data_IF_768510759195
#
_entry.id   IF_768510759195
#
_cell.length_a   1.000
_cell.length_b   1.000
_cell.length_c   1.000
_cell.angle_alpha   90.00
_cell.angle_beta   90.00
_cell.angle_gamma   90.00
#
_symmetry.space_group_name_H-M   'P 1'
#
loop_
_entity.id
_entity.type
_entity.pdbx_description
1 polymer ?
#
# COMPACT_ATOMS: atom_id res chain seq x y z
N UNK A 1 -10.55 -9.33 -6.80
CA UNK A 1 -11.49 -10.95 -6.37
C UNK A 1 -12.79 -11.10 -7.12
N UNK A 2 -12.88 -12.19 -8.09
CA UNK A 2 -14.17 -12.06 -8.53
C UNK A 2 -15.02 -12.77 -7.75
N UNK A 3 -15.09 -13.96 -6.40
CA UNK A 3 -16.33 -14.04 -6.00
C UNK A 3 -15.93 -14.05 -4.23
N UNK A 4 -16.77 -13.33 -3.63
CA UNK A 4 -16.30 -13.18 -2.27
C UNK A 4 -16.98 -14.38 -1.32
N UNK A 5 -18.56 -14.59 -1.87
CA UNK A 5 -19.04 -15.82 -1.41
C UNK A 5 -18.36 -16.90 -1.25
N UNK A 6 -17.73 -17.10 -2.54
CA UNK A 6 -16.87 -18.71 -2.38
C UNK A 6 -15.78 -18.57 -1.64
N UNK A 7 -14.94 -17.34 -1.83
CA UNK A 7 -13.48 -17.13 -0.55
C UNK A 7 -14.20 -17.80 0.81
N UNK A 8 -15.18 -16.76 1.61
CA UNK A 8 -16.47 -16.91 2.78
C UNK A 8 -16.39 -18.39 2.77
N UNK A 9 -17.22 -19.05 2.08
CA UNK A 9 -17.71 -20.48 2.09
C UNK A 9 -15.81 -21.75 1.88
N UNK A 10 -14.99 -21.46 1.05
CA UNK A 10 -13.71 -22.12 1.23
C UNK A 10 -12.82 -21.96 2.93
N UNK A 11 -12.81 -20.50 3.36
CA UNK A 11 -12.49 -20.32 4.88
C UNK A 11 -13.69 -20.89 5.73
N UNK A 12 -14.66 -21.33 5.88
CA UNK A 12 -15.58 -21.49 6.72
C UNK A 12 -14.77 -23.55 6.55
N UNK A 13 -14.96 -23.46 6.13
CA UNK A 13 -14.34 -25.35 5.60
C UNK A 13 -12.83 -25.22 6.35
N UNK A 14 -11.91 -24.51 5.43
CA UNK A 14 -10.49 -24.64 5.93
C UNK A 14 -10.85 -24.74 7.79
N UNK A 15 -11.57 -23.78 7.75
CA UNK A 15 -10.89 -23.14 9.16
C UNK A 15 -12.14 -23.88 10.43
N UNK A 16 -12.59 -25.08 9.97
CA UNK A 16 -13.14 -26.12 10.60
C UNK A 16 -12.72 -27.40 10.78
N UNK A 17 -11.22 -27.41 9.93
CA UNK A 17 -10.66 -28.47 9.92
C UNK A 17 -9.69 -28.46 11.33
N UNK A 18 -9.39 -27.16 12.18
CA UNK A 18 -8.43 -26.62 13.17
C UNK A 18 -9.18 -27.15 14.53
N UNK A 19 -8.56 -27.93 15.35
CA UNK A 19 -8.61 -28.12 16.55
C UNK A 19 -9.14 -26.63 18.14
N UNK A 20 -8.80 -25.52 17.41
CA UNK A 20 -8.77 -24.17 17.80
C UNK A 20 -9.18 -23.42 16.65
N UNK A 21 -9.80 -22.40 16.86
CA UNK A 21 -9.69 -21.54 16.01
C UNK A 21 -8.77 -20.63 15.71
N UNK A 22 -8.30 -20.85 14.22
CA UNK A 22 -6.88 -20.14 14.11
C UNK A 22 -6.86 -18.89 13.91
N UNK A 23 -5.79 -18.16 13.69
CA UNK A 23 -5.97 -16.46 13.71
C UNK A 23 -5.60 -16.17 11.99
N UNK A 24 -6.48 -15.89 11.57
CA UNK A 24 -6.94 -14.98 9.98
C UNK A 24 -6.15 -14.26 9.40
N UNK A 25 -4.94 -13.78 8.98
CA UNK A 25 -4.55 -12.87 8.32
C UNK A 25 -4.67 -12.50 6.85
N UNK A 26 -5.54 -11.33 6.35
CA UNK A 26 -5.80 -11.16 5.08
C UNK A 26 -4.36 -10.03 4.69
N UNK A 27 -4.10 -10.55 3.69
CA UNK A 27 -2.88 -9.71 2.71
C UNK A 27 -3.28 -8.65 1.87
N UNK A 28 -4.53 -8.52 1.57
CA UNK A 28 -4.85 -7.75 0.17
C UNK A 28 -6.01 -7.29 0.51
N UNK A 29 -6.28 -6.07 -0.60
CA UNK A 29 -7.56 -5.46 0.03
C UNK A 29 -8.65 -5.85 -0.04
N UNK A 30 -8.87 -6.61 -1.23
CA UNK A 30 -10.19 -7.44 -1.41
C UNK A 30 -10.64 -8.60 -0.18
N UNK A 31 -9.31 -8.82 -0.01
CA UNK A 31 -9.52 -10.12 1.32
C UNK A 31 -9.78 -9.49 2.55
N UNK A 32 -9.24 -8.41 2.70
CA UNK A 32 -9.79 -7.55 3.92
C UNK A 32 -10.98 -7.11 3.70
N UNK A 33 -11.57 -6.63 3.43
CA UNK A 33 -12.95 -5.63 2.80
C UNK A 33 -13.99 -7.77 2.83
N UNK A 34 -13.73 -8.67 2.49
CA UNK A 34 -14.58 -9.54 2.31
C UNK A 34 -14.65 -10.55 3.60
N UNK A 35 -13.40 -10.33 4.19
CA UNK A 35 -13.53 -10.93 5.32
C UNK A 35 -14.08 -10.03 6.43
N UNK A 36 -13.96 -8.78 6.43
CA UNK A 36 -14.47 -7.58 7.62
C UNK A 36 -16.25 -7.87 6.63
N UNK A 37 -16.49 -7.75 5.74
CA UNK A 37 -18.15 -7.70 5.27
C UNK A 37 -18.91 -8.80 5.24
N UNK A 38 -17.85 -10.00 6.24
CA UNK A 38 -18.52 -11.62 6.25
C UNK A 38 -18.11 -11.86 7.55
N UNK A 39 -17.78 -11.06 8.75
CA UNK A 39 -17.55 -10.96 9.84
C UNK A 39 -18.36 -11.92 10.92
N UNK A 40 -19.41 -11.98 10.34
CA UNK A 40 -20.23 -13.02 11.23
C UNK A 40 -20.26 -14.38 11.03
N UNK A 41 -20.36 -14.44 10.33
CA UNK A 41 -20.29 -16.12 9.42
C UNK A 41 -18.91 -16.57 9.80
N UNK A 42 -17.91 -15.87 9.73
CA UNK A 42 -16.32 -16.03 10.75
C UNK A 42 -16.68 -16.51 12.17
N UNK A 43 -17.28 -15.77 12.48
CA UNK A 43 -17.27 -15.47 14.61
C UNK A 43 -17.47 -16.57 14.89
N UNK A 44 -16.36 -16.92 16.22
CA UNK A 44 -16.14 -18.31 16.63
C UNK A 44 -15.51 -19.08 15.97
N UNK A 45 -15.26 -18.92 14.53
CA UNK A 45 -14.33 -20.27 13.96
C UNK A 45 -13.38 -20.09 13.53
N UNK A 46 -13.01 -18.33 13.24
CA UNK A 46 -11.24 -17.86 13.29
C UNK A 46 -11.34 -16.02 14.05
N UNK A 47 -9.98 -15.93 14.34
CA UNK A 47 -10.00 -14.31 15.24
C UNK A 47 -9.58 -13.85 13.99
N UNK A 48 -9.80 -12.95 13.58
CA UNK A 48 -9.06 -11.70 12.83
C UNK A 48 -8.91 -10.51 13.32
N UNK A 49 -8.16 -10.05 13.42
CA UNK A 49 -7.48 -8.82 13.87
C UNK A 49 -7.75 -7.59 12.62
N UNK A 50 -8.86 -7.43 12.59
CA UNK A 50 -9.68 -6.10 11.83
C UNK A 50 -10.23 -5.76 12.50
N UNK A 51 -10.69 -4.52 12.26
CA UNK A 51 -11.46 -3.14 13.03
C UNK A 51 -12.50 -3.45 12.38
N UNK A 52 -13.98 -2.92 12.68
CA UNK A 52 -15.18 -3.19 12.55
C UNK A 52 -15.57 -2.98 10.83
N UNK A 53 -16.43 -3.51 10.69
CA UNK A 53 -16.98 -3.11 8.85
C UNK A 53 -16.34 -1.47 8.14
N UNK A 54 -17.25 -0.94 8.82
CA UNK A 54 -17.70 0.53 8.79
C UNK A 54 -16.51 1.12 8.80
N UNK A 55 -15.46 0.79 9.64
CA UNK A 55 -13.92 1.54 9.67
C UNK A 55 -12.97 1.04 7.99
N UNK A 56 -13.13 -0.62 8.00
CA UNK A 56 -12.23 -0.73 6.84
C UNK A 56 -13.20 -0.40 5.43
N UNK A 57 -14.29 -0.08 5.69
CA UNK A 57 -15.28 0.63 4.58
C UNK A 57 -14.77 2.02 4.35
N UNK A 58 -14.89 2.66 4.92
CA UNK A 58 -13.96 4.24 4.93
C UNK A 58 -12.75 4.24 4.96
N UNK A 59 -11.59 3.36 5.02
CA UNK A 59 -10.27 3.24 4.94
C UNK A 59 -10.12 3.04 3.38
N UNK A 60 -10.87 1.63 2.38
CA UNK A 60 -11.37 1.46 1.29
C UNK A 60 -11.64 2.26 0.32
N UNK A 61 -12.79 3.63 0.72
CA UNK A 61 -13.06 4.09 0.17
C UNK A 61 -12.68 5.75 0.19
N UNK A 62 -11.62 5.87 -0.88
CA UNK A 62 -10.40 7.00 -0.76
C UNK A 62 -11.21 8.68 -0.48
N UNK A 63 -12.54 8.92 -0.92
CA UNK A 63 -13.25 9.83 -0.77
C UNK A 63 -13.62 10.04 1.17
N UNK A 64 -13.87 8.54 2.23
CA UNK A 64 -14.17 8.57 2.93
C UNK A 64 -12.50 9.09 4.34
N UNK A 65 -11.64 8.68 2.83
CA UNK A 65 -10.59 8.45 3.88
C UNK A 65 -9.89 9.85 3.85
N UNK A 66 -10.09 10.71 2.91
CA UNK A 66 -9.35 11.81 2.52
C UNK A 66 -10.10 12.60 3.48
N UNK A 67 -11.76 12.97 3.85
CA UNK A 67 -12.90 13.75 4.02
C UNK A 67 -12.61 13.29 5.75
N UNK A 68 -12.03 12.12 6.00
CA UNK A 68 -11.76 11.84 7.76
C UNK A 68 -10.22 12.50 7.93
N UNK A 69 -9.32 12.57 6.99
CA UNK A 69 -7.76 13.22 6.73
C UNK A 69 -8.32 14.48 7.52
N UNK A 70 -9.26 15.09 6.57
CA UNK A 70 -9.54 17.09 6.39
C UNK A 70 -10.31 17.30 7.70
N UNK A 71 -11.01 16.54 8.46
CA UNK A 71 -11.82 16.67 9.55
C UNK A 71 -10.71 16.42 10.61
N UNK A 72 -10.13 16.25 10.57
CA UNK A 72 -9.31 15.56 11.89
C UNK A 72 -7.64 16.88 11.68
N UNK A 73 -7.96 17.43 10.20
CA UNK A 73 -6.40 18.56 10.23
C UNK A 73 -5.33 17.54 10.37
N UNK A 74 -5.23 16.09 9.55
CA UNK A 74 -3.96 15.78 8.97
C UNK A 74 -3.81 16.45 7.79
N UNK A 75 -2.28 16.61 7.71
CA UNK A 75 -1.45 16.94 7.03
C UNK A 75 -1.62 15.88 5.29
N UNK A 76 -2.46 16.52 4.36
CA UNK A 76 -2.36 15.58 3.42
C UNK A 76 -2.13 17.00 2.08
N UNK A 77 -2.13 16.24 0.66
CA UNK A 77 -1.70 16.78 -0.53
C UNK A 77 -3.16 17.42 -0.92
N UNK A 78 -2.90 18.54 -1.19
CA UNK A 78 -4.42 19.11 -1.53
C UNK A 78 -5.01 18.17 -2.35
N UNK A 79 -6.60 17.89 -2.18
CA UNK A 79 -7.32 16.70 -2.91
C UNK A 79 -8.71 17.47 -3.14
N UNK A 80 -9.29 17.49 -4.39
CA UNK A 80 -10.70 17.34 -4.91
C UNK A 80 -11.21 16.20 -5.19
N UNK A 81 -12.38 16.14 -4.25
CA UNK A 81 -13.50 14.77 -4.72
C UNK A 81 -14.33 15.39 -5.34
N UNK A 82 -15.17 14.79 -6.43
CA UNK A 82 -16.04 15.03 -7.28
C UNK A 82 -16.86 14.42 -7.19
N UNK A 83 -17.85 14.81 -7.18
CA UNK A 83 -19.45 14.65 -7.19
C UNK A 83 -20.35 14.48 -9.01
N UNK A 84 -20.01 15.04 -9.24
CA UNK A 84 -20.33 14.86 -10.54
C UNK A 84 -19.33 16.38 -11.40
N UNK A 85 -19.49 15.90 -13.03
CA UNK A 85 -18.57 16.49 -14.17
C UNK A 85 -18.55 17.51 -13.63
N UNK A 86 -19.64 18.43 -13.23
CA UNK A 86 -19.94 20.01 -13.41
C UNK A 86 -19.25 20.69 -12.02
N UNK A 87 -18.84 19.73 -10.84
CA UNK A 87 -18.05 20.31 -9.74
C UNK A 87 -16.75 20.31 -10.01
N UNK A 88 -16.08 19.46 -11.07
CA UNK A 88 -14.82 20.00 -11.70
C UNK A 88 -14.35 21.45 -11.80
N UNK A 89 -14.99 22.04 -12.33
CA UNK A 89 -14.91 23.24 -12.90
C UNK A 89 -15.33 24.51 -11.26
N UNK A 90 -15.52 24.10 -10.38
CA UNK A 90 -15.45 24.98 -9.34
C UNK A 90 -14.28 24.91 -8.18
N UNK A 91 -13.52 22.68 -8.47
CA UNK A 91 -12.98 22.47 -7.23
C UNK A 91 -11.78 22.93 -7.75
N UNK A 92 -11.29 22.92 -9.20
CA UNK A 92 -10.21 22.54 -10.09
C UNK A 92 -9.38 23.93 -9.64
N UNK A 93 -9.91 24.98 -9.53
CA UNK A 93 -9.01 26.11 -9.03
C UNK A 93 -8.19 26.01 -7.76
N UNK A 94 -9.06 24.91 -6.87
CA UNK A 94 -8.06 25.21 -5.97
C UNK A 94 -6.59 23.89 -5.93
N UNK A 95 -6.86 23.44 -7.03
CA UNK A 95 -5.32 22.29 -7.77
C UNK A 95 -3.98 23.20 -8.39
N UNK A 96 -3.39 22.44 -8.11
CA UNK A 96 -1.95 23.12 -9.02
C UNK A 96 -1.59 22.01 -10.01
N UNK A 97 -1.43 22.44 -11.50
CA UNK A 97 -1.32 21.30 -12.28
C UNK A 97 0.31 21.29 -12.66
N UNK A 98 1.08 20.25 -13.13
CA UNK A 98 0.17 18.64 -12.88
C UNK A 98 -0.33 18.41 -11.79
N UNK A 99 -1.21 17.58 -11.78
CA UNK A 99 -1.86 17.39 -10.41
C UNK A 99 -2.31 15.60 -11.02
N UNK A 100 -2.82 14.83 -10.27
CA UNK A 100 -2.86 13.26 -10.29
C UNK A 100 -4.79 12.74 -9.91
N UNK A 101 -4.69 12.32 -10.90
CA UNK A 101 -5.96 11.31 -10.91
C UNK A 101 -5.96 10.18 -10.43
N UNK A 102 -6.89 9.99 -8.82
CA UNK A 102 -7.11 8.56 -9.01
C UNK A 102 -7.66 7.83 -8.38
N UNK A 103 -7.93 6.63 -8.87
CA UNK A 103 -9.48 6.29 -8.93
C UNK A 103 -10.11 6.24 -6.76
N UNK A 104 -11.50 6.13 -6.71
CA UNK A 104 -11.61 5.73 -5.60
C UNK A 104 -11.66 4.49 -5.04
N UNK A 105 -11.98 3.67 -5.90
CA UNK A 105 -11.71 2.06 -5.70
C UNK A 105 -10.68 1.49 -6.16
N UNK A 106 -9.43 1.46 -5.96
CA UNK A 106 -7.73 1.01 -6.42
C UNK A 106 -7.95 -0.14 -7.11
N UNK A 107 -8.32 -0.97 -6.30
CA UNK A 107 -8.51 -2.94 -6.72
C UNK A 107 -9.03 -2.72 -8.30
N UNK A 108 -10.28 -2.34 -8.36
CA UNK A 108 -11.37 -2.99 -9.03
C UNK A 108 -10.75 -2.08 -10.95
N UNK A 109 -10.19 -0.47 -10.66
CA UNK A 109 -9.62 0.05 -10.95
C UNK A 109 -8.05 -0.88 -11.93
N UNK A 110 -7.38 -0.93 -10.72
CA UNK A 110 -6.20 -1.87 -11.16
C UNK A 110 -5.68 -3.20 -12.31
N UNK A 111 -7.19 -3.52 -12.25
CA UNK A 111 -7.70 -5.04 -12.41
C UNK A 111 -8.20 -4.44 -13.43
N UNK A 112 -9.18 -3.56 -14.17
CA UNK A 112 -9.08 -3.70 -15.44
C UNK A 112 -8.32 -2.43 -16.41
N UNK A 113 -7.26 -1.85 -15.57
CA UNK A 113 -7.10 -0.74 -16.44
C UNK A 113 -5.50 -1.13 -16.18
N UNK A 114 -4.67 -1.53 -15.29
CA UNK A 114 -3.59 -2.30 -15.27
C UNK A 114 -2.13 -0.79 -14.44
N UNK A 115 -2.84 0.14 -14.17
CA UNK A 115 -2.55 1.35 -13.69
C UNK A 115 -3.21 1.90 -12.67
N UNK A 116 -2.42 2.76 -11.49
CA UNK A 116 -2.83 2.74 -10.66
C UNK A 116 -3.17 4.74 -10.26
N UNK A 117 -2.67 5.43 -11.60
CA UNK A 117 -2.93 6.78 -11.44
C UNK A 117 -2.86 7.28 -12.86
N UNK A 118 -2.89 8.38 -13.05
CA UNK A 118 -3.35 9.34 -14.53
C UNK A 118 -2.71 10.66 -13.84
N UNK A 119 -1.57 11.25 -14.66
CA UNK A 119 -0.97 12.15 -14.56
C UNK A 119 -1.70 13.62 -15.53
N UNK A 120 -2.40 14.58 -15.14
CA UNK A 120 -2.94 15.47 -16.10
C UNK A 120 -2.20 16.95 -16.20
N UNK A 121 -1.88 17.21 -17.08
CA UNK A 121 -1.63 18.89 -16.81
C UNK A 121 -2.23 20.40 -16.79
N UNK A 122 -3.58 19.89 -17.20
CA UNK A 122 -4.55 21.24 -16.99
C UNK A 122 -5.78 20.67 -16.71
N UNK A 123 -6.54 21.65 -16.56
CA UNK A 123 -7.89 21.80 -16.06
C UNK A 123 -8.95 21.20 -17.16
N UNK A 124 -8.43 21.41 -18.51
CA UNK A 124 -8.96 20.70 -19.68
C UNK A 124 -9.34 19.13 -19.68
N UNK A 125 -7.90 19.11 -19.89
CA UNK A 125 -7.63 17.09 -19.68
C UNK A 125 -8.26 17.08 -18.85
N UNK A 126 -8.07 17.06 -17.14
CA UNK A 126 -8.60 16.20 -16.42
C UNK A 126 -9.80 16.52 -16.41
N UNK A 127 -10.61 17.53 -17.23
CA UNK A 127 -12.15 17.19 -16.93
C UNK A 127 -12.56 16.33 -18.29
N UNK A 128 -11.83 15.76 -19.00
CA UNK A 128 -11.92 14.82 -20.09
C UNK A 128 -11.34 13.70 -19.72
N UNK A 129 -10.36 13.40 -19.15
CA UNK A 129 -10.24 12.15 -17.87
C UNK A 129 -11.04 11.51 -16.85
N UNK A 130 -11.40 12.70 -16.18
CA UNK A 130 -12.51 12.28 -15.50
C UNK A 130 -14.19 11.49 -15.87
N UNK A 131 -14.51 12.46 -16.78
CA UNK A 131 -15.68 12.06 -17.52
C UNK A 131 -15.36 10.83 -18.55
N UNK A 132 -14.57 10.50 -18.74
CA UNK A 132 -14.02 9.30 -19.38
C UNK A 132 -14.02 8.22 -18.59
N UNK A 133 -13.78 8.14 -17.25
CA UNK A 133 -13.38 7.35 -16.26
C UNK A 133 -14.73 6.96 -15.78
N UNK A 134 -15.34 7.81 -15.36
CA UNK A 134 -16.70 8.46 -14.58
C UNK A 134 -18.00 7.24 -15.80
N UNK A 135 -17.54 7.83 -16.72
CA UNK A 135 -18.66 6.95 -18.03
C UNK A 135 -18.29 5.43 -17.65
N UNK A 136 -17.47 5.10 -17.13
CA UNK A 136 -17.03 3.65 -17.15
C UNK A 136 -16.96 2.64 -15.57
N UNK A 137 -17.90 3.84 -15.12
CA UNK A 137 -18.47 2.96 -14.02
C UNK A 137 -16.91 3.23 -12.94
N UNK A 138 -16.18 4.17 -12.79
CA UNK A 138 -14.82 4.62 -12.29
C UNK A 138 -14.69 5.30 -11.85
N UNK A 139 -15.00 6.30 -10.71
CA UNK A 139 -15.22 7.42 -10.42
C UNK A 139 -13.87 7.79 -9.42
N UNK A 140 -13.40 8.86 -9.62
CA UNK A 140 -11.66 9.57 -9.56
C UNK A 140 -12.06 10.86 -8.58
N UNK A 141 -10.92 10.64 -7.98
CA UNK A 141 -10.34 12.18 -6.96
C UNK A 141 -9.04 12.85 -8.04
N UNK A 142 -8.96 13.80 -7.89
CA UNK A 142 -7.51 15.04 -8.19
C UNK A 142 -7.27 15.27 -6.74
N UNK A 143 -5.62 14.97 -7.00
CA UNK A 143 -4.73 15.42 -5.88
C UNK A 143 -3.44 15.99 -6.52
N UNK A 144 -3.17 17.02 -6.13
CA UNK A 144 -1.94 17.58 -5.95
C UNK A 144 -0.31 16.53 -5.79
N UNK A 145 0.37 16.75 -7.18
CA UNK A 145 1.58 16.28 -6.81
C UNK A 145 2.50 16.64 -5.55
N UNK A 146 3.11 16.29 -5.23
CA UNK A 146 4.15 16.64 -3.93
C UNK A 146 5.41 16.35 -4.54
N UNK A 147 6.19 16.97 -4.99
CA UNK A 147 7.15 16.74 -5.28
C UNK A 147 8.06 16.26 -5.09
N UNK A 148 9.06 15.22 -5.44
CA UNK A 148 10.37 14.77 -4.80
C UNK A 148 10.03 13.19 -5.67
N UNK A 149 11.03 12.23 -6.00
CA UNK A 149 11.10 11.27 -6.14
C UNK A 149 10.49 10.09 -5.25
N UNK A 150 10.68 9.08 -5.29
CA UNK A 150 10.73 7.73 -4.55
C UNK A 150 10.88 7.54 -3.07
N UNK A 151 12.20 8.51 -2.60
CA UNK A 151 13.22 8.74 -1.73
C UNK A 151 12.13 9.54 -0.71
N UNK A 152 11.53 10.67 -0.89
CA UNK A 152 10.47 11.23 -0.34
C UNK A 152 9.20 10.34 0.23
N UNK A 153 8.90 9.17 -0.14
CA UNK A 153 8.05 8.33 0.65
C UNK A 153 8.43 7.31 1.29
N UNK A 154 7.51 7.52 2.73
CA UNK A 154 8.02 6.87 3.80
C UNK A 154 6.47 5.63 3.93
N UNK A 155 6.85 4.29 4.10
CA UNK A 155 5.70 3.42 5.29
C UNK A 155 5.81 3.07 6.43
N UNK A 156 5.05 3.51 7.07
CA UNK A 156 4.58 3.00 8.60
C UNK A 156 3.83 1.92 9.00
N UNK A 157 4.64 0.67 8.76
CA UNK A 157 3.91 -0.50 9.71
C UNK A 157 3.55 -0.33 11.05
N UNK A 158 2.39 -0.49 11.48
CA UNK A 158 1.96 -0.40 12.51
C UNK A 158 1.18 -1.75 13.12
N UNK A 159 1.43 -2.11 14.56
CA UNK A 159 0.09 -2.78 15.10
C UNK A 159 -0.21 -1.58 16.59
N UNK A 160 -1.84 -2.04 16.23
CA UNK A 160 -2.72 -1.17 17.53
C UNK A 160 -3.27 -2.56 17.56
N UNK A 161 -3.52 -2.39 19.34
CA UNK A 161 -4.57 -3.34 20.22
C UNK A 161 -6.04 -2.60 20.23
N UNK A 162 -6.48 -3.95 20.29
CA UNK A 162 -7.99 -3.70 20.32
C UNK A 162 -8.67 -2.56 21.46
N UNK A 163 -8.05 -2.11 22.39
CA UNK A 163 -8.22 -1.16 22.88
C UNK A 163 -7.43 -0.10 22.23
N UNK A 164 -7.02 0.17 21.07
CA UNK A 164 -7.01 1.68 20.28
C UNK A 164 -5.56 1.96 20.83
N UNK A 165 -4.65 1.09 21.85
CA UNK A 165 -2.88 1.28 21.86
C UNK A 165 -2.00 0.83 21.10
N UNK A 166 -1.61 1.80 20.77
CA UNK A 166 -0.34 1.48 19.39
C UNK A 166 1.21 1.03 20.14
N UNK A 167 1.11 -0.42 19.91
CA UNK A 167 1.77 -0.74 20.36
C UNK A 167 3.41 -0.99 19.80
N UNK A 168 2.88 -1.10 18.55
CA UNK A 168 4.62 -1.29 17.51
C UNK A 168 4.58 -0.34 16.57
N UNK A 169 5.42 -0.14 16.29
CA UNK A 169 5.82 1.20 14.39
C UNK A 169 6.95 0.94 14.37
N UNK A 170 7.20 0.50 12.66
CA UNK A 170 8.37 0.68 12.06
C UNK A 170 7.87 1.51 10.42
N UNK A 171 9.33 2.43 10.78
CA UNK A 171 9.05 3.25 9.23
C UNK A 171 10.27 3.03 8.30
N UNK A 172 9.83 2.64 7.17
CA UNK A 172 10.42 2.31 5.80
C UNK A 172 10.47 3.48 4.82
N UNK A 173 11.72 4.03 4.06
CA UNK A 173 11.89 5.00 3.28
C UNK A 173 11.94 4.14 1.61
N UNK A 174 11.16 4.60 1.10
CA UNK A 174 11.29 4.03 -0.65
C UNK A 174 12.65 4.75 -1.27
N UNK A 175 13.24 3.41 -1.64
CA UNK A 175 14.40 3.73 -2.37
C UNK A 175 13.96 4.09 -3.93
N UNK A 176 13.04 2.92 -4.14
CA UNK A 176 12.67 2.68 -5.75
C UNK A 176 11.45 2.06 -5.84
N UNK A 177 10.88 2.14 -6.81
CA UNK A 177 9.63 1.44 -6.90
C UNK A 177 9.45 1.20 -8.23
N UNK A 178 8.64 0.54 -8.76
CA UNK A 178 8.26 -0.25 -9.99
C UNK A 178 6.64 -0.30 -10.51
N UNK A 179 6.35 0.42 -11.67
CA UNK A 179 6.72 1.36 -12.52
C UNK A 179 7.52 2.63 -11.75
N UNK A 180 8.52 3.46 -12.62
CA UNK A 180 9.03 4.56 -11.88
C UNK A 180 7.73 5.62 -11.50
N UNK A 181 6.90 6.16 -12.12
CA UNK A 181 5.88 6.35 -11.49
C UNK A 181 4.55 5.87 -11.32
N UNK A 182 4.26 6.24 -9.98
CA UNK A 182 3.29 5.56 -8.95
C UNK A 182 3.26 3.79 -8.33
N UNK A 183 4.38 3.73 -8.93
CA UNK A 183 4.99 2.42 -8.63
C UNK A 183 4.67 1.77 -7.30
N UNK A 184 4.48 0.25 -6.86
CA UNK A 184 5.02 -0.80 -5.76
C UNK A 184 6.68 -0.12 -5.18
N UNK A 185 6.79 0.22 -4.06
CA UNK A 185 8.54 -0.48 -3.49
C UNK A 185 8.58 -1.55 -4.04
N UNK A 186 10.50 -1.25 -4.38
CA UNK A 186 10.92 -2.55 -4.51
C UNK A 186 12.00 -2.22 -4.16
N UNK A 187 12.69 -1.48 -3.22
CA UNK A 187 13.70 -1.03 -2.27
C UNK A 187 13.40 -0.35 -0.87
N UNK A 188 13.67 -0.86 0.19
CA UNK A 188 13.17 0.01 1.08
C UNK A 188 14.57 0.03 1.76
N UNK A 189 14.21 1.12 3.24
CA UNK A 189 15.58 1.15 3.87
C UNK A 189 14.86 1.75 5.46
N UNK A 190 15.13 0.69 6.06
CA UNK A 190 14.52 1.38 7.51
C UNK A 190 15.28 2.74 8.25
N UNK A 191 14.13 3.33 8.69
CA UNK A 191 14.32 4.40 9.35
C UNK A 191 14.32 4.81 10.62
N UNK A 192 14.16 5.98 11.50
CA UNK A 192 13.70 6.00 12.61
C UNK A 192 12.56 6.84 12.52
N UNK A 193 11.72 6.59 13.24
CA UNK A 193 10.38 6.84 13.08
C UNK A 193 10.40 8.44 13.89
N UNK A 194 10.84 8.92 14.47
CA UNK A 194 11.20 10.29 14.76
C UNK A 194 9.77 11.09 15.04
N UNK A 195 9.28 12.00 14.07
CA UNK A 195 8.62 12.84 14.14
C UNK A 195 7.11 12.29 13.53
N UNK A 196 7.23 10.65 13.51
CA UNK A 196 5.71 10.35 12.44
C UNK A 196 5.26 9.74 13.31
N UNK A 197 5.75 9.57 14.49
CA UNK A 197 4.73 9.01 15.79
C UNK A 197 3.73 9.41 15.73
N UNK A 198 3.64 10.64 16.20
CA UNK A 198 2.86 11.81 17.05
C UNK A 198 1.71 11.72 15.42
N UNK A 199 2.24 12.11 14.21
CA UNK A 199 0.88 12.12 13.01
C UNK A 199 0.36 10.09 12.70
N UNK A 200 1.36 9.81 12.73
CA UNK A 200 0.89 8.02 13.08
C UNK A 200 -0.16 8.05 13.82
N UNK A 201 -0.10 8.34 15.37
CA UNK A 201 -0.99 8.05 16.33
C UNK A 201 -2.19 8.91 16.26
N UNK A 202 -2.00 10.44 15.73
CA UNK A 202 -3.42 11.08 15.19
C UNK A 202 -3.98 10.52 14.25
N UNK A 203 -4.04 9.88 13.32
CA UNK A 203 -4.41 9.23 11.94
C UNK A 203 -4.97 7.43 12.83
N UNK A 204 -4.41 7.21 13.58
CA UNK A 204 -4.65 5.90 14.10
C UNK A 204 -6.37 5.78 14.56
N UNK A 205 -6.17 7.42 15.60
CA UNK A 205 -7.19 7.76 16.09
C UNK A 205 -8.33 8.72 15.62
N UNK A 206 -8.13 8.94 14.78
CA UNK A 206 -9.14 9.42 13.77
C UNK A 206 -10.04 8.28 13.02
N UNK A 207 -8.96 7.45 12.80
CA UNK A 207 -9.75 6.54 12.14
C UNK A 207 -10.53 5.58 12.88
N UNK A 208 -10.39 5.57 14.16
CA UNK A 208 -10.50 4.16 15.28
C UNK A 208 -10.13 3.46 14.81
N UNK A 209 -8.76 2.72 14.40
CA UNK A 209 -8.16 1.44 13.81
C UNK A 209 -7.39 0.96 14.95
N UNK A 210 -7.73 -0.25 14.93
CA UNK A 210 -7.34 -1.62 15.83
C UNK A 210 -6.97 -2.42 14.47
N UNK A 211 -5.22 -3.19 14.98
CA UNK A 211 -5.17 -4.10 14.06
C UNK A 211 -3.54 -3.89 13.51
N UNK A 212 -3.46 -4.47 12.42
CA UNK A 212 -2.08 -4.02 11.45
C UNK A 212 -2.58 -3.48 10.50
N UNK A 213 -1.90 -2.33 10.12
CA UNK A 213 -2.47 -1.54 8.37
C UNK A 213 -0.28 -1.13 8.43
N UNK A 214 -0.48 -0.27 7.69
CA UNK A 214 0.71 0.40 6.69
C UNK A 214 -0.09 1.71 6.84
N UNK A 215 0.99 2.73 6.69
CA UNK A 215 0.42 4.01 6.58
C UNK A 215 1.51 4.82 5.31
N UNK A 216 1.24 5.33 4.26
CA UNK A 216 2.05 5.59 3.42
C UNK A 216 1.73 7.04 3.76
N UNK A 217 3.27 7.78 3.69
CA UNK A 217 3.21 9.17 3.55
C UNK A 217 4.27 10.28 2.80
N UNK A 218 4.20 11.21 2.22
CA UNK A 218 5.46 12.04 1.38
C UNK A 218 5.54 12.76 2.10
N UNK A 219 7.10 13.56 2.33
CA UNK A 219 7.70 14.48 2.98
C UNK A 219 7.73 15.44 1.56
N UNK A 220 6.74 16.85 1.73
CA UNK A 220 6.73 17.59 1.11
C UNK A 220 8.18 18.52 1.97
N UNK A 221 8.90 18.91 0.65
CA UNK A 221 10.02 20.17 1.08
C UNK A 221 9.41 21.54 0.93
N UNK A 222 8.66 22.06 0.69
CA UNK A 222 7.70 22.98 0.83
C UNK A 222 7.86 23.61 1.91
N UNK A 223 7.07 23.00 2.82
CA UNK A 223 6.93 23.00 4.28
C UNK A 223 7.70 22.83 5.04
N UNK A 224 8.44 21.66 4.92
CA UNK A 224 8.88 20.34 5.67
C UNK A 224 7.78 19.69 6.26
N UNK A 225 6.96 19.11 6.34
CA UNK A 225 6.01 18.34 6.61
C UNK A 225 5.62 16.90 5.50
N UNK A 226 5.56 15.71 6.40
CA UNK A 226 4.76 14.64 5.99
C UNK A 226 3.57 14.69 5.22
N UNK A 227 3.22 14.58 4.68
CA UNK A 227 1.74 14.49 3.88
C UNK A 227 1.37 12.99 4.12
N UNK A 228 -0.11 13.00 4.22
CA UNK A 228 -0.55 11.41 4.55
C UNK A 228 -1.05 11.42 3.26
N UNK A 229 -0.40 10.26 2.93
CA UNK A 229 -1.06 9.44 1.29
C UNK A 229 -1.80 8.67 1.36
N UNK A 230 -1.89 7.69 1.84
CA UNK A 230 -3.02 6.19 2.35
C UNK A 230 -2.94 5.49 3.73
N UNK A 231 -4.04 5.10 3.78
CA UNK A 231 -4.03 3.87 4.89
C UNK A 231 -4.71 2.77 4.13
N UNK A 232 -3.68 1.51 4.50
CA UNK A 232 -4.28 0.08 4.17
C UNK A 232 -4.07 -0.62 4.92
N UNK A 233 -5.41 -0.87 5.63
CA UNK A 233 -5.91 -2.21 6.43
C UNK A 233 -4.78 -3.43 6.87
N UNK A 234 -4.11 -3.24 6.37
CA UNK A 234 -2.97 -4.73 5.94
C UNK A 234 -1.81 -4.58 5.83
N UNK A 235 -1.07 -5.96 6.38
CA UNK A 235 0.58 -5.42 6.30
C UNK A 235 0.95 -5.24 4.59
N UNK A 236 2.24 -4.52 4.50
CA UNK A 236 3.04 -4.35 3.13
C UNK A 236 3.23 -5.89 2.59
N UNK A 237 4.05 -5.81 1.48
CA UNK A 237 4.88 -6.93 1.05
C UNK A 237 5.59 -6.98 1.60
N UNK A 238 6.56 -5.85 2.21
CA UNK A 238 7.76 -5.64 2.91
C UNK A 238 7.57 -6.25 4.41
N UNK A 239 6.95 -7.04 5.15
CA UNK A 239 6.91 -7.28 6.36
C UNK A 239 7.70 -8.36 6.85
N UNK A 240 8.69 -8.74 6.25
CA UNK A 240 9.97 -9.99 6.24
C UNK A 240 10.87 -8.27 7.07
N UNK A 241 11.00 -7.00 6.38
CA UNK A 241 11.62 -6.26 6.79
C UNK A 241 11.82 -5.89 8.06
N UNK A 242 10.89 -5.25 9.11
CA UNK A 242 10.55 -4.89 9.72
C UNK A 242 10.69 -6.29 11.00
N UNK A 243 10.46 -7.75 10.44
CA UNK A 243 10.75 -9.00 11.24
C UNK A 243 12.34 -9.05 11.55
N UNK A 244 12.77 -8.70 10.48
CA UNK A 244 14.83 -9.11 10.44
C UNK A 244 15.00 -7.86 11.24
N UNK A 245 14.33 -6.48 11.27
CA UNK A 245 15.03 -5.45 12.06
C UNK A 245 14.59 -5.23 13.64
N UNK A 246 13.87 -6.70 13.78
CA UNK A 246 13.51 -6.87 15.08
C UNK A 246 11.59 -6.90 15.79
N UNK A 247 10.94 -6.29 14.99
CA UNK A 247 9.40 -5.96 15.17
C UNK A 247 8.86 -7.01 14.40
N UNK A 248 8.33 -8.08 14.83
CA UNK A 248 7.70 -9.51 14.29
C UNK A 248 5.81 -8.53 14.70
N UNK A 249 5.36 -8.04 13.57
CA UNK A 249 3.99 -8.09 13.40
C UNK A 249 3.31 -8.60 13.56
N UNK A 250 3.03 -9.57 12.56
CA UNK A 250 2.47 -10.76 12.65
C UNK A 250 2.33 -11.70 13.93
N UNK A 251 3.43 -11.71 14.30
CA UNK A 251 3.54 -12.10 16.00
C UNK A 251 3.15 -11.59 16.79
N UNK A 252 3.41 -10.25 17.30
CA UNK A 252 2.93 -9.71 17.90
C UNK A 252 1.03 -9.82 17.98
N UNK A 253 0.35 -9.39 17.03
CA UNK A 253 -0.58 -9.66 16.08
C UNK A 253 -1.67 -11.12 17.41
N UNK A 254 -0.53 -11.93 16.78
CA UNK A 254 -0.79 -13.47 17.18
C UNK A 254 -0.95 -13.36 18.74
N UNK A 255 0.42 -12.60 19.29
CA UNK A 255 0.33 -13.02 20.71
C UNK A 255 -1.23 -12.22 21.62
N UNK A 256 -1.79 -11.16 20.53
CA UNK A 256 -2.34 -10.52 21.85
C UNK A 256 -3.75 -11.19 21.49
N UNK A 257 -3.76 -11.89 20.09
CA UNK A 257 -4.96 -12.16 19.70
C UNK A 257 -5.32 -13.83 20.59
N UNK A 258 -4.13 -14.68 21.24
CA UNK A 258 -3.94 -15.09 22.21
C UNK A 258 -4.10 -15.45 23.90
N UNK A 259 -4.19 -13.80 23.56
CA UNK A 259 -3.59 -13.30 24.96
C UNK A 259 -2.46 -13.84 25.77
N UNK A 260 -1.41 -13.62 25.16
CA UNK A 260 -0.19 -13.84 25.72
C UNK A 260 0.25 -12.60 26.20
N UNK A 261 1.35 -12.79 26.94
CA UNK A 261 1.79 -11.54 27.22
C UNK A 261 3.13 -10.95 26.01
N UNK A 262 2.84 -9.44 25.74
CA UNK A 262 3.08 -8.83 24.69
C UNK A 262 4.50 -8.16 24.77
N UNK A 263 5.05 -8.42 26.01
CA UNK A 263 6.16 -7.65 26.48
C UNK A 263 5.93 -5.73 26.51
N UNK A 264 7.38 -5.51 26.00
CA UNK A 264 7.43 -3.99 26.11
C UNK A 264 6.34 -3.38 24.60
N UNK A 265 6.44 -2.28 24.46
CA UNK A 265 5.98 -1.38 23.13
C UNK A 265 7.23 -1.37 22.34
N UNK A 266 7.17 -1.75 21.32
CA UNK A 266 8.30 -1.85 20.16
C UNK A 266 8.45 -0.27 18.91
N UNK A 267 9.25 0.37 19.53
CA UNK A 267 9.26 1.79 18.27
C UNK A 267 10.72 1.86 18.33
N UNK A 268 11.52 1.15 18.83
CA UNK A 268 13.08 1.56 18.46
C UNK A 268 13.60 -0.12 17.50
N UNK A 269 14.35 0.22 16.81
CA UNK A 269 14.66 -1.01 15.79
C UNK A 269 16.28 -0.58 15.23
N UNK A 270 16.98 -0.81 14.66
CA UNK A 270 18.06 -1.21 13.60
C UNK A 270 17.78 0.24 12.45
N UNK A 271 17.97 1.36 12.56
CA UNK A 271 17.66 2.05 10.60
C UNK A 271 18.84 1.63 10.06
N UNK A 272 18.65 1.93 8.77
CA UNK A 272 19.70 1.77 7.78
C UNK A 272 19.92 0.42 6.71
N UNK A 273 18.77 -0.66 7.42
CA UNK A 273 18.63 -1.53 6.50
C UNK A 273 18.00 -2.24 5.47
N UNK A 274 18.53 -1.97 4.59
CA UNK A 274 17.95 -2.49 3.31
C UNK A 274 16.90 -3.33 2.88
N UNK A 275 15.77 -3.51 2.58
CA UNK A 275 14.94 -4.70 1.91
C UNK A 275 14.39 -4.54 0.62
N UNK A 276 15.33 -5.88 -0.26
CA UNK A 276 14.99 -5.96 -1.63
C UNK A 276 14.02 -6.86 -2.07
N UNK A 277 13.25 -6.60 -3.36
CA UNK A 277 12.26 -7.29 -4.06
C UNK A 277 13.09 -8.32 -4.70
N UNK A 278 12.79 -9.71 -4.30
CA UNK A 278 12.95 -10.40 -5.59
C UNK A 278 13.54 -10.33 -6.80
N UNK A 279 12.66 -9.70 -7.54
CA UNK A 279 12.18 -9.57 -8.62
C UNK A 279 13.53 -8.59 -9.54
N UNK A 280 13.51 -7.55 -8.54
CA UNK A 280 14.69 -6.91 -8.74
C UNK A 280 16.02 -7.78 -8.99
N UNK A 281 16.16 -8.44 -7.77
CA UNK A 281 17.97 -9.26 -8.33
C UNK A 281 18.14 -10.10 -9.77
N UNK A 282 16.69 -10.51 -9.88
CA UNK A 282 16.91 -10.99 -11.25
C UNK A 282 17.01 -10.14 -12.90
N UNK A 283 16.53 -8.99 -12.50
CA UNK A 283 16.73 -7.56 -12.91
C UNK A 283 18.00 -6.67 -13.27
N UNK A 284 18.81 -6.83 -11.60
CA UNK A 284 20.28 -6.51 -11.28
C UNK A 284 21.46 -7.57 -11.92
N UNK A 285 20.83 -8.91 -12.16
CA UNK A 285 21.74 -9.81 -12.43
C UNK A 285 21.42 -9.72 -13.99
N UNK A 286 20.33 -9.63 -14.70
CA UNK A 286 20.40 -9.56 -16.12
C UNK A 286 20.87 -8.11 -16.55
N UNK A 287 21.37 -7.29 -15.81
CA UNK A 287 22.03 -5.68 -16.08
C UNK A 287 22.81 -5.58 -17.52
N UNK A 288 23.38 -6.84 -18.06
CA UNK A 288 23.99 -6.76 -19.43
C UNK A 288 22.85 -6.62 -20.35
N UNK A 289 22.04 -6.47 -20.55
CA UNK A 289 20.82 -6.53 -21.31
C UNK A 289 19.57 -5.48 -21.46
N UNK A 290 19.76 -4.72 -20.20
CA UNK A 290 18.53 -3.57 -20.16
C UNK A 290 18.69 -2.36 -20.24
N UNK A 291 17.70 -1.31 -20.94
CA UNK A 291 17.97 -0.14 -21.21
C UNK A 291 18.26 0.61 -19.74
N UNK A 292 18.65 2.17 -19.79
CA UNK A 292 19.13 2.82 -19.23
C UNK A 292 18.14 3.38 -17.89
N UNK A 293 17.12 2.76 -17.56
CA UNK A 293 15.72 3.34 -16.76
C UNK A 293 16.57 2.23 -15.79
N UNK A 294 17.23 1.41 -15.14
CA UNK A 294 17.21 0.12 -13.99
C UNK A 294 17.64 1.39 -12.93
N UNK A 295 17.32 0.48 -11.50
CA UNK A 295 17.56 1.10 -10.20
C UNK A 295 19.34 1.45 -10.20
N UNK A 296 19.64 2.96 -9.92
CA UNK A 296 20.41 3.72 -10.39
C UNK A 296 21.31 3.34 -8.70
N UNK A 297 20.90 3.00 -7.81
CA UNK A 297 21.59 2.66 -6.23
C UNK A 297 21.03 1.58 -5.17
N UNK A 298 21.74 0.62 -5.68
CA UNK A 298 22.02 -0.90 -4.89
C UNK A 298 23.17 -0.89 -4.25
N UNK A 299 23.69 -0.21 -2.91
CA UNK A 299 24.83 0.11 -2.77
C UNK A 299 25.60 -1.80 -2.34
N UNK A 300 26.21 -1.97 -3.35
CA UNK A 300 26.60 -3.58 -3.57
C UNK A 300 27.67 -3.72 -2.48
N UNK A 301 27.99 -3.40 -1.36
CA UNK A 301 28.75 -3.69 -0.34
C UNK A 301 27.98 -3.37 1.38
N UNK A 302 26.54 -3.75 1.49
CA UNK A 302 25.64 -3.83 2.70
C UNK A 302 25.05 -4.99 2.72
N UNK A 303 24.94 -5.94 3.04
CA UNK A 303 23.80 -6.23 3.79
C UNK A 303 22.39 -6.08 3.41
N UNK A 304 21.50 -7.46 2.81
CA UNK A 304 20.00 -6.52 2.66
C UNK A 304 19.15 -7.93 2.61
N UNK A 305 17.95 -7.70 3.57
CA UNK A 305 16.78 -8.42 3.69
C UNK A 305 16.17 -8.59 2.38
N UNK A 306 16.25 -10.17 2.19
CA UNK A 306 15.77 -10.51 0.72
C UNK A 306 14.13 -10.82 1.15
N UNK A 307 13.17 -10.54 -0.02
CA UNK A 307 12.13 -10.29 0.74
C UNK A 307 11.32 -11.83 0.25
N UNK A 308 11.60 -12.58 -0.23
CA UNK A 308 10.96 -14.21 0.16
C UNK A 308 12.44 -15.69 0.03
N UNK A 309 13.82 -15.57 0.51
CA UNK A 309 14.92 -16.15 -0.05
C UNK A 309 14.64 -16.63 1.84
N UNK A 310 14.71 -17.89 1.72
CA UNK A 310 15.37 -18.29 2.80
C UNK A 310 16.17 -19.60 2.49
N UNK A 311 17.48 -19.62 3.18
CA UNK A 311 17.97 -21.31 3.26
C UNK A 311 17.71 -22.32 3.57
N UNK A 312 16.75 -22.46 4.51
CA UNK A 312 15.90 -23.11 4.91
C UNK A 312 15.00 -23.77 4.00
N UNK A 313 14.51 -22.94 2.92
CA UNK A 313 13.05 -23.22 2.36
C UNK A 313 13.27 -22.14 0.85
N UNK A 314 14.54 -23.27 0.38
CA UNK A 314 14.71 -22.44 -1.05
C UNK A 314 13.18 -22.50 -2.06
N UNK A 315 12.25 -23.63 -2.19
CA UNK A 315 11.41 -23.39 -2.74
C UNK A 315 10.86 -22.32 -3.14
N UNK A 316 10.02 -21.35 -2.42
CA UNK A 316 9.51 -19.86 -2.49
C UNK A 316 10.19 -19.39 -3.45
N UNK A 317 11.23 -19.04 -3.24
CA UNK A 317 12.30 -18.17 -4.14
C UNK A 317 12.67 -18.70 -5.26
N UNK A 318 12.85 -20.30 -5.70
CA UNK A 318 13.09 -20.30 -7.34
C UNK A 318 11.45 -20.42 -7.85
N UNK A 319 10.51 -20.51 -7.06
CA UNK A 319 9.27 -20.56 -7.67
C UNK A 319 8.93 -18.86 -8.14
N UNK A 320 9.66 -17.96 -7.21
CA UNK A 320 9.11 -16.81 -7.52
C UNK A 320 9.87 -16.47 -8.35
N UNK A 321 10.90 -16.41 -8.44
CA UNK A 321 12.32 -16.18 -9.70
C UNK A 321 11.10 -16.86 -11.07
N UNK A 322 10.86 -17.98 -11.42
CA UNK A 322 10.55 -18.30 -12.59
C UNK A 322 9.03 -17.89 -12.86
N UNK A 323 8.45 -17.37 -12.25
CA UNK A 323 7.11 -16.84 -11.93
C UNK A 323 7.84 -14.78 -12.59
N UNK A 324 8.80 -14.73 -12.01
CA UNK A 324 8.76 -13.30 -12.26
C UNK A 324 9.38 -13.45 -13.40
N UNK A 325 10.53 -14.08 -13.70
CA UNK A 325 11.36 -14.21 -15.12
C UNK A 325 9.69 -14.12 -16.26
N UNK A 326 8.98 -14.77 -15.93
CA UNK A 326 8.19 -14.95 -17.12
C UNK A 326 7.07 -13.58 -17.25
N UNK A 327 6.81 -13.14 -15.83
CA UNK A 327 5.82 -12.05 -15.78
C UNK A 327 6.97 -11.11 -16.21
N UNK A 328 8.23 -10.38 -16.45
CA UNK A 328 9.33 -9.66 -16.69
C UNK A 328 9.15 -9.77 -18.42
N UNK A 329 9.26 -10.85 -18.63
CA UNK A 329 9.25 -11.24 -20.29
C UNK A 329 7.79 -10.76 -20.51
N UNK A 330 7.05 -11.14 -20.23
CA UNK A 330 5.11 -10.38 -21.00
C UNK A 330 4.90 -8.99 -20.57
N UNK A 331 5.67 -8.42 -19.48
CA UNK A 331 5.71 -7.10 -19.03
C UNK A 331 6.48 -5.78 -20.34
N UNK A 332 7.70 -6.96 -20.37
CA UNK A 332 8.60 -6.18 -21.66
C UNK A 332 7.84 -5.74 -23.28
N UNK A 333 6.88 -7.34 -23.08
CA UNK A 333 6.29 -7.11 -24.14
C UNK A 333 5.34 -6.19 -24.46
N UNK A 334 4.94 -6.14 -23.26
CA UNK A 334 3.31 -5.19 -22.91
C UNK A 334 3.46 -3.55 -22.33
N UNK A 335 4.90 -3.26 -22.12
CA UNK A 335 4.85 -2.20 -21.70
C UNK A 335 5.12 -1.26 -22.87
N UNK A 336 6.01 -2.04 -23.75
CA UNK A 336 6.36 -1.52 -25.27
C UNK A 336 4.93 -0.84 -26.12
N UNK A 337 3.94 -1.72 -25.68
CA UNK A 337 2.37 -1.39 -26.47
C UNK A 337 1.56 -0.43 -25.60
N UNK A 338 2.01 0.05 -24.44
CA UNK A 338 1.42 0.46 -23.26
C UNK A 338 1.71 2.05 -23.16
N UNK A 339 3.43 1.89 -23.12
CA UNK A 339 3.91 3.24 -22.90
C UNK A 339 3.81 3.99 -24.56
N UNK A 340 3.72 3.09 -25.64
CA UNK A 340 3.54 3.63 -26.87
C UNK A 340 1.92 4.11 -27.03
N UNK A 341 0.90 3.59 -26.21
CA UNK A 341 -0.63 4.03 -26.74
C UNK A 341 -0.67 5.07 -25.23
N UNK A 342 0.08 5.11 -24.46
CA UNK A 342 -0.21 6.64 -24.22
C UNK A 342 0.67 7.80 -24.31
N UNK A 343 2.00 7.46 -25.24
CA UNK A 343 2.30 8.40 -25.81
C UNK A 343 1.57 8.52 -27.24
N UNK A 344 0.60 7.80 -27.88
CA UNK A 344 -0.55 8.59 -28.69
C UNK A 344 -1.82 9.19 -28.30
N UNK A 345 -2.35 8.81 -27.39
CA UNK A 345 -2.78 9.89 -26.80
C UNK A 345 -2.32 11.62 -26.18
N UNK A 346 -1.03 11.34 -26.40
CA UNK A 346 -0.23 12.42 -26.29
C UNK A 346 -0.29 13.34 -27.85
N UNK A 347 -0.47 13.22 -28.51
CA UNK A 347 -0.11 13.21 -29.99
C UNK A 347 -2.12 13.31 -30.86
#
# INVERSE_FOLDING_TARGET
MKDPEALIAFLREAVGTFSSPPILFPTTDPYVHAVASHSEQLNGRCVTYLPQREIIDAIVDKRQQYSIAQKHQIPMPTTCIFDSPESVSDLVSSLRFPCVLKPIFSDRFRERFNFKAVEVVSSRELLEVYKKYLHLGHPLLAQEIIPGGAENLVEVMTFVRKNGILWAAFASRKLEQFPEDYGSGTIFESIRNGNLLPLVSKILKAFGFAGLCHIEFKWDARDRQFKFIELNPRTSNCSLHPTECGINFPWLAYLDATGAPLGERQFDYEPGKLWVLPEVRLFLMGRLLMPRSAPRRIPWARSYIQGVASIRDPIPELFFLLRGGVRALRHVRKNHTAYNAARILKR
#
